data_IF_071514342111
#
_entry.id   IF_071514342111
#
_cell.length_a   1.000
_cell.length_b   1.000
_cell.length_c   1.000
_cell.angle_alpha   90.00
_cell.angle_beta   90.00
_cell.angle_gamma   90.00
#
_symmetry.space_group_name_H-M   'P 1'
#
loop_
_entity.id
_entity.type
_entity.pdbx_description
1 polymer ?
#
# COMPACT_ATOMS: atom_id res chain seq x y z
N UNK A 1 -12.62 7.84 12.26
CA UNK A 1 -10.67 7.19 12.89
C UNK A 1 -11.10 6.07 12.00
N UNK A 2 -9.51 5.73 11.49
CA UNK A 2 -8.96 5.15 10.98
C UNK A 2 -9.08 3.30 12.04
N UNK A 3 -9.49 2.21 11.13
CA UNK A 3 -8.83 1.01 12.30
C UNK A 3 -7.60 0.54 12.59
N UNK A 4 -6.62 1.53 11.71
CA UNK A 4 -5.18 1.12 12.47
C UNK A 4 -5.21 2.05 14.01
N UNK A 5 -5.71 3.11 13.74
CA UNK A 5 -5.98 4.26 14.80
C UNK A 5 -6.25 3.62 15.91
N UNK A 6 -7.40 3.16 15.98
CA UNK A 6 -8.12 2.12 17.08
C UNK A 6 -7.30 1.31 17.54
N UNK A 7 -6.84 0.50 16.54
CA UNK A 7 -5.78 -0.98 17.56
C UNK A 7 -4.59 -0.12 17.99
N UNK A 8 -3.69 0.99 17.17
CA UNK A 8 -2.98 1.57 17.95
C UNK A 8 -3.32 2.03 19.29
N UNK A 9 -4.45 2.65 19.25
CA UNK A 9 -5.23 3.01 20.85
C UNK A 9 -5.17 2.10 22.03
N UNK A 10 -5.60 1.07 21.67
CA UNK A 10 -5.82 -0.11 22.19
C UNK A 10 -4.33 -0.80 22.36
N UNK A 11 -3.66 -0.88 21.75
CA UNK A 11 -2.36 -1.32 21.93
C UNK A 11 -1.09 -0.42 22.72
N UNK A 12 -1.50 1.03 22.97
CA UNK A 12 -0.95 2.16 23.86
C UNK A 12 -1.38 2.04 24.90
N UNK A 13 -2.22 1.20 25.43
CA UNK A 13 -2.74 0.93 26.95
C UNK A 13 -2.58 -0.01 27.42
N UNK A 14 -2.40 -1.06 26.70
CA UNK A 14 -1.55 -2.53 26.88
C UNK A 14 -0.69 -2.53 27.92
N UNK A 15 0.19 -1.99 28.12
CA UNK A 15 1.89 -1.91 28.76
C UNK A 15 1.03 -1.21 30.09
N UNK A 16 0.77 -0.56 30.54
CA UNK A 16 -0.20 -0.03 31.80
C UNK A 16 -1.06 -1.18 32.68
N UNK A 17 -1.70 -1.87 31.66
CA UNK A 17 -3.01 -2.72 32.07
C UNK A 17 -2.23 -3.74 33.00
N UNK A 18 -1.88 -4.39 31.88
CA UNK A 18 -1.02 -5.83 32.47
C UNK A 18 -0.79 -6.38 33.48
N UNK A 19 0.43 -5.06 34.04
CA UNK A 19 0.69 -5.25 35.39
C UNK A 19 -0.22 -5.56 36.32
N UNK A 20 -1.58 -4.92 36.35
CA UNK A 20 -2.68 -5.03 37.06
C UNK A 20 -3.46 -6.03 36.96
N UNK A 21 -3.70 -7.14 35.39
CA UNK A 21 -4.51 -8.21 34.80
C UNK A 21 -4.23 -9.13 35.63
N UNK A 22 -4.56 -10.47 36.44
CA UNK A 22 -4.06 -11.32 36.97
C UNK A 22 -4.68 -12.28 37.21
N UNK A 23 -5.98 -12.16 36.35
CA UNK A 23 -6.52 -13.67 35.95
C UNK A 23 -7.38 -13.54 34.41
N UNK A 24 -7.52 -14.51 33.99
CA UNK A 24 -7.91 -14.28 32.84
C UNK A 24 -9.01 -14.01 32.21
N UNK A 25 -10.05 -13.72 33.27
CA UNK A 25 -11.28 -12.80 33.42
C UNK A 25 -11.28 -11.73 33.55
N UNK A 26 -10.44 -11.64 33.92
CA UNK A 26 -9.83 -9.65 34.12
C UNK A 26 -9.04 -9.30 32.37
N UNK A 27 -8.04 -10.47 31.59
CA UNK A 27 -7.61 -10.30 30.22
C UNK A 27 -8.58 -10.35 29.47
N UNK A 28 -9.72 -10.91 29.50
CA UNK A 28 -11.28 -10.84 28.53
C UNK A 28 -11.65 -9.40 28.72
N UNK A 29 -11.89 -8.91 29.70
CA UNK A 29 -12.84 -7.77 29.84
C UNK A 29 -11.87 -6.55 29.24
N UNK A 30 -10.67 -6.49 29.95
CA UNK A 30 -9.91 -5.44 29.93
C UNK A 30 -9.06 -5.11 28.38
N UNK A 31 -8.82 -6.37 27.80
CA UNK A 31 -8.11 -6.65 26.47
C UNK A 31 -8.97 -7.66 25.29
N UNK A 32 -9.50 -8.25 25.57
CA UNK A 32 -10.37 -8.84 24.21
C UNK A 32 -11.11 -8.06 23.73
N UNK A 33 -12.62 -8.05 24.99
CA UNK A 33 -13.46 -7.19 24.69
C UNK A 33 -13.31 -6.18 23.66
N UNK A 34 -12.27 -5.28 24.21
CA UNK A 34 -12.42 -3.73 23.33
C UNK A 34 -11.40 -4.17 21.79
N UNK A 35 -10.71 -5.01 21.58
CA UNK A 35 -10.37 -5.79 20.30
C UNK A 35 -11.54 -6.20 19.72
N UNK A 36 -12.43 -7.12 20.29
CA UNK A 36 -13.50 -7.96 19.30
C UNK A 36 -14.57 -5.86 19.17
N UNK A 37 -14.29 -5.19 20.36
CA UNK A 37 -15.68 -3.85 19.45
C UNK A 37 -14.62 -3.32 18.92
N UNK A 38 -13.43 -3.30 18.20
CA UNK A 38 -12.56 -2.68 17.19
C UNK A 38 -12.75 -2.74 16.14
N UNK A 39 -13.25 -4.51 16.06
CA UNK A 39 -13.43 -4.91 15.11
C UNK A 39 -14.73 -4.61 14.05
N UNK A 40 -15.59 -3.94 15.31
CA UNK A 40 -16.50 -3.55 14.86
C UNK A 40 -18.44 -4.42 15.09
N UNK A 41 -17.97 -5.42 15.81
CA UNK A 41 -18.63 -6.42 16.58
C UNK A 41 -19.31 -5.82 17.83
N UNK A 42 -20.56 -5.85 18.35
CA UNK A 42 -21.27 -5.38 19.45
C UNK A 42 -21.18 -5.92 20.41
N UNK A 43 -20.39 -6.16 21.49
CA UNK A 43 -20.07 -7.33 22.29
C UNK A 43 -21.39 -6.95 23.90
N UNK A 44 -22.13 -6.05 23.45
CA UNK A 44 -23.14 -5.78 24.57
C UNK A 44 -24.27 -6.36 23.69
N UNK A 45 -24.38 -7.19 22.58
CA UNK A 45 -25.32 -7.67 22.01
C UNK A 45 -25.25 -9.24 22.12
N UNK A 46 -26.00 -9.62 22.64
CA UNK A 46 -25.75 -11.33 22.93
C UNK A 46 -26.12 -12.10 21.24
N UNK A 47 -26.76 -11.31 20.71
CA UNK A 47 -27.44 -12.16 19.36
C UNK A 47 -25.96 -11.85 18.84
N UNK A 48 -25.25 -11.03 18.66
CA UNK A 48 -23.90 -10.91 17.83
C UNK A 48 -22.68 -11.82 18.55
N UNK A 49 -22.28 -10.98 19.80
CA UNK A 49 -21.45 -11.55 20.65
C UNK A 49 -22.42 -12.36 22.09
N UNK A 50 -21.71 -13.87 21.55
CA UNK A 50 -22.49 -14.93 22.62
C UNK A 50 -20.88 -15.06 23.63
N UNK A 51 -20.88 -15.00 24.96
CA UNK A 51 -20.20 -15.30 25.57
C UNK A 51 -20.53 -16.64 26.13
N UNK A 52 -19.60 -17.84 26.72
CA UNK A 52 -19.72 -19.02 27.11
C UNK A 52 -20.45 -20.05 26.11
N UNK A 53 -19.81 -19.47 24.91
CA UNK A 53 -20.71 -19.97 23.94
C UNK A 53 -20.75 -21.56 24.02
N UNK A 54 -21.80 -22.50 23.45
CA UNK A 54 -21.72 -23.55 23.64
C UNK A 54 -21.97 -24.52 22.66
N UNK A 55 -21.78 -25.57 22.11
CA UNK A 55 -22.20 -26.27 20.69
C UNK A 55 -22.25 -27.95 21.21
N UNK A 56 -23.74 -27.98 21.35
CA UNK A 56 -23.80 -29.35 21.75
C UNK A 56 -22.98 -30.51 21.11
N UNK A 57 -22.00 -31.34 21.51
CA UNK A 57 -21.43 -32.89 20.82
C UNK A 57 -22.01 -34.05 22.10
N UNK A 58 -22.36 -34.90 21.03
CA UNK A 58 -22.23 -36.00 21.78
C UNK A 58 -22.47 -36.14 23.44
N UNK A 59 -21.72 -37.22 24.32
CA UNK A 59 -21.52 -38.11 25.90
C UNK A 59 -20.48 -36.82 26.89
N UNK A 60 -19.96 -36.12 26.16
CA UNK A 60 -19.33 -34.94 27.12
C UNK A 60 -19.56 -33.44 26.92
N UNK A 61 -20.97 -33.51 27.31
CA UNK A 61 -21.85 -32.22 27.85
C UNK A 61 -20.53 -31.11 28.59
N UNK A 62 -20.88 -29.65 28.02
CA UNK A 62 -20.79 -28.86 29.23
C UNK A 62 -19.32 -27.97 28.88
N UNK A 63 -18.49 -28.32 27.60
CA UNK A 63 -17.15 -27.35 27.22
C UNK A 63 -17.51 -26.04 26.90
N UNK A 64 -17.05 -25.32 26.97
CA UNK A 64 -17.82 -23.15 26.14
C UNK A 64 -16.66 -23.01 26.22
N UNK A 65 -16.39 -22.40 24.88
CA UNK A 65 -15.40 -20.92 24.42
C UNK A 65 -15.95 -20.17 24.77
N UNK A 66 -14.98 -19.17 24.91
CA UNK A 66 -14.81 -17.54 25.68
C UNK A 66 -15.97 -17.14 24.88
N UNK A 67 -15.88 -16.71 23.36
CA UNK A 67 -16.85 -15.61 22.88
C UNK A 67 -16.68 -16.55 21.83
N UNK A 68 -18.30 -16.30 21.05
CA UNK A 68 -18.19 -16.81 19.61
C UNK A 68 -19.07 -15.40 19.05
N UNK A 69 -18.26 -15.08 17.76
CA UNK A 69 -18.70 -13.95 17.17
C UNK A 69 -20.20 -14.84 16.21
N UNK A 70 -21.15 -13.68 16.11
CA UNK A 70 -22.44 -14.89 15.33
C UNK A 70 -22.40 -13.58 14.04
N UNK A 71 -23.00 -13.96 12.79
CA UNK A 71 -23.18 -13.33 11.63
C UNK A 71 -24.67 -13.94 11.20
N UNK A 72 -25.53 -12.88 11.29
CA UNK A 72 -27.32 -13.83 10.45
C UNK A 72 -27.42 -15.36 11.48
N UNK A 73 -27.06 -14.94 13.05
CA UNK A 73 -27.03 -16.52 13.93
C UNK A 73 -26.55 -17.73 14.03
N UNK A 74 -25.45 -17.65 13.02
CA UNK A 74 -24.53 -18.39 12.78
C UNK A 74 -23.29 -18.04 13.27
N UNK A 75 -22.27 -18.90 14.32
CA UNK A 75 -20.64 -18.55 14.68
C UNK A 75 -20.26 -18.57 13.35
N UNK A 76 -19.01 -17.04 13.26
CA UNK A 76 -18.31 -17.18 12.56
C UNK A 76 -16.61 -17.21 12.90
N UNK A 77 -16.55 -16.90 13.68
CA UNK A 77 -15.35 -16.83 14.69
C UNK A 77 -15.45 -17.29 15.86
N UNK A 78 -14.56 -18.15 16.78
CA UNK A 78 -14.91 -18.34 17.56
C UNK A 78 -13.59 -17.86 18.67
N UNK A 79 -13.46 -17.41 20.03
CA UNK A 79 -12.69 -16.68 20.60
C UNK A 79 -12.22 -17.70 21.89
N UNK A 80 -11.32 -18.27 21.97
CA UNK A 80 -10.75 -18.73 22.97
C UNK A 80 -9.45 -18.31 23.86
N UNK A 81 -9.14 -17.87 25.52
CA UNK A 81 -9.30 -16.73 25.93
C UNK A 81 -8.23 -17.39 26.79
N UNK A 82 -6.59 -16.57 27.52
CA UNK A 82 -6.38 -17.00 28.27
C UNK A 82 -5.73 -15.96 29.07
N UNK A 83 -4.97 -16.30 30.35
CA UNK A 83 -4.59 -14.77 30.96
C UNK A 83 -2.81 -14.76 30.24
N UNK A 84 -3.32 -12.88 30.14
CA UNK A 84 -2.44 -11.99 29.11
C UNK A 84 -0.53 -12.81 29.67
N UNK A 85 -0.34 -13.12 31.44
CA UNK A 85 0.94 -13.41 31.47
C UNK A 85 0.86 -15.43 30.71
N UNK A 86 0.26 -15.72 30.19
CA UNK A 86 0.08 -17.08 29.49
C UNK A 86 0.95 -17.40 28.24
N UNK A 87 2.18 -18.14 28.45
CA UNK A 87 2.51 -18.49 26.90
C UNK A 87 1.79 -19.15 26.19
N UNK A 88 0.90 -18.71 25.12
CA UNK A 88 0.24 -19.03 24.39
C UNK A 88 1.16 -19.96 23.21
N UNK A 89 2.23 -20.78 23.32
CA UNK A 89 2.71 -21.76 22.49
C UNK A 89 2.47 -23.02 23.55
N UNK A 90 2.53 -22.69 24.83
CA UNK A 90 2.81 -24.00 25.98
C UNK A 90 1.22 -24.43 25.98
N UNK A 91 0.10 -23.88 25.64
CA UNK A 91 -1.19 -23.84 25.98
C UNK A 91 -2.05 -24.77 24.62
N UNK A 92 -2.69 -25.47 24.65
CA UNK A 92 -3.60 -26.11 23.98
C UNK A 92 -4.78 -26.00 23.81
N UNK A 93 -5.09 -25.59 22.33
CA UNK A 93 -6.09 -25.21 22.06
C UNK A 93 -7.60 -25.90 21.30
N UNK A 94 -7.59 -26.67 22.36
CA UNK A 94 -8.46 -28.12 22.95
C UNK A 94 -9.81 -27.98 22.67
N UNK A 95 -10.68 -26.85 23.25
CA UNK A 95 -11.93 -26.60 22.87
C UNK A 95 -11.81 -25.89 21.36
N UNK A 96 -11.05 -25.06 20.71
CA UNK A 96 -11.44 -24.76 19.41
C UNK A 96 -11.63 -25.93 18.92
N UNK A 97 -10.38 -27.04 18.85
CA UNK A 97 -10.60 -28.20 17.59
C UNK A 97 -11.82 -28.78 18.14
N UNK A 98 -12.83 -29.02 19.20
CA UNK A 98 -13.76 -29.29 19.42
C UNK A 98 -14.65 -28.70 18.66
N UNK A 99 -14.83 -27.76 19.15
CA UNK A 99 -15.75 -26.64 18.33
C UNK A 99 -16.10 -26.70 16.66
N UNK A 100 -14.32 -26.69 15.99
CA UNK A 100 -14.68 -26.97 14.78
C UNK A 100 -15.60 -28.48 13.91
N UNK A 101 -15.42 -29.14 14.74
CA UNK A 101 -16.26 -30.31 14.37
C UNK A 101 -17.65 -30.35 14.20
N UNK A 102 -18.33 -29.34 14.74
CA UNK A 102 -19.70 -29.85 15.58
C UNK A 102 -20.20 -27.85 15.15
N UNK A 103 -19.65 -27.25 14.65
CA UNK A 103 -20.35 -25.98 14.17
C UNK A 103 -19.98 -25.52 12.75
N UNK A 104 -20.99 -24.57 12.11
CA UNK A 104 -20.35 -24.04 10.68
C UNK A 104 -19.25 -23.11 10.72
N UNK A 105 -18.54 -22.60 12.03
CA UNK A 105 -17.67 -21.73 12.48
C UNK A 105 -16.43 -22.36 11.71
N UNK A 106 -15.76 -21.40 11.04
CA UNK A 106 -14.30 -21.38 9.88
C UNK A 106 -13.22 -20.93 10.56
N UNK A 107 -13.33 -19.91 11.82
CA UNK A 107 -12.40 -19.89 12.19
C UNK A 107 -12.09 -19.57 13.75
N UNK A 108 -11.11 -19.74 14.36
CA UNK A 108 -10.61 -20.06 15.71
C UNK A 108 -9.60 -18.99 15.93
N UNK A 109 -10.04 -18.47 17.22
CA UNK A 109 -8.89 -17.44 17.54
C UNK A 109 -8.42 -17.57 18.78
N UNK A 110 -7.56 -18.12 19.19
CA UNK A 110 -6.21 -18.05 20.89
C UNK A 110 -5.71 -17.28 21.02
N UNK A 111 -5.87 -16.34 22.11
CA UNK A 111 -5.14 -15.15 22.20
C UNK A 111 -5.30 -15.13 23.91
N UNK A 112 -4.12 -14.14 24.09
CA UNK A 112 -4.00 -13.70 25.54
C UNK A 112 -3.85 -12.16 26.23
N UNK A 113 -4.77 -11.76 25.06
CA UNK A 113 -5.64 -10.34 24.67
C UNK A 113 -3.92 -9.43 23.89
N UNK A 114 -2.81 -10.10 24.11
CA UNK A 114 -1.63 -9.76 23.69
C UNK A 114 -1.08 -9.95 22.10
N UNK A 115 -1.48 -11.42 22.14
CA UNK A 115 -1.50 -12.19 21.11
C UNK A 115 -2.48 -12.74 20.71
N UNK A 116 -3.38 -12.54 19.45
CA UNK A 116 -4.08 -13.14 18.44
C UNK A 116 -3.67 -14.03 17.41
N UNK A 117 -3.51 -15.20 17.75
CA UNK A 117 -3.58 -16.35 17.06
C UNK A 117 -4.73 -16.73 16.30
N UNK A 118 -5.06 -16.65 14.69
CA UNK A 118 -5.93 -17.03 13.87
C UNK A 118 -5.74 -19.00 13.47
N UNK A 119 -6.59 -19.38 13.63
CA UNK A 119 -7.06 -20.25 13.04
C UNK A 119 -7.71 -20.70 12.01
N UNK A 120 -7.73 -22.05 10.61
CA UNK A 120 -8.90 -21.94 10.10
C UNK A 120 -8.89 -23.64 10.24
N UNK A 121 -9.97 -24.63 9.11
CA UNK A 121 -10.16 -25.77 8.56
C UNK A 121 -9.54 -25.63 7.14
N UNK A 122 -8.29 -25.31 7.21
CA UNK A 122 -8.03 -25.30 5.08
C UNK A 122 -7.36 -26.57 4.92
N UNK A 123 -7.08 -27.51 6.06
CA UNK A 123 -6.53 -28.93 5.56
C UNK A 123 -7.54 -30.29 5.10
N UNK A 124 -8.41 -29.81 6.14
CA UNK A 124 -9.52 -30.70 6.05
C UNK A 124 -11.02 -29.96 6.98
N UNK A 125 -12.10 -29.72 5.86
CA UNK A 125 -13.33 -29.24 6.34
C UNK A 125 -13.56 -29.91 7.96
N UNK A 126 -13.81 -28.81 8.71
CA UNK A 126 -14.43 -29.10 9.91
C UNK A 126 -13.44 -29.67 10.89
N UNK A 127 -12.25 -29.92 10.42
CA UNK A 127 -11.16 -29.84 11.84
C UNK A 127 -9.66 -28.59 11.40
N UNK A 128 -9.61 -28.24 12.67
CA UNK A 128 -9.04 -27.06 12.81
C UNK A 128 -7.58 -27.58 12.93
N UNK A 129 -7.04 -26.67 12.03
CA UNK A 129 -5.41 -26.85 11.97
C UNK A 129 -4.20 -26.38 12.56
N UNK A 130 -3.53 -27.56 12.84
CA UNK A 130 -2.72 -27.43 14.41
C UNK A 130 -1.94 -26.45 14.16
N UNK A 131 -1.52 -25.84 13.22
CA UNK A 131 -0.58 -24.33 13.41
C UNK A 131 -1.42 -23.15 13.11
N UNK A 132 -1.37 -21.55 13.19
CA UNK A 132 -2.15 -20.88 12.83
C UNK A 132 -1.91 -19.87 11.47
N UNK A 133 -2.61 -19.75 10.92
CA UNK A 133 -1.97 -19.44 9.44
C UNK A 133 -1.85 -17.61 9.57
N UNK A 134 -2.54 -16.83 10.52
CA UNK A 134 -1.95 -15.38 10.93
C UNK A 134 -2.35 -15.03 12.26
N UNK A 135 -0.61 -14.24 12.69
CA UNK A 135 -0.92 -14.51 14.32
C UNK A 135 -0.53 -12.74 14.14
N UNK A 136 -1.14 -11.80 15.43
CA UNK A 136 -1.46 -10.32 15.45
C UNK A 136 -0.91 -10.30 16.80
N UNK A 137 0.51 -9.07 16.53
CA UNK A 137 0.86 -8.86 18.35
C UNK A 137 0.67 -6.96 18.19
N UNK A 138 0.19 -6.88 19.24
CA UNK A 138 -0.30 -5.65 19.94
C UNK A 138 0.56 -5.07 20.47
N UNK A 139 1.74 -5.40 20.75
CA UNK A 139 2.50 -4.78 21.65
C UNK A 139 3.62 -4.46 19.94
N UNK A 140 3.69 -5.08 19.03
CA UNK A 140 4.83 -5.17 17.85
C UNK A 140 3.63 -5.36 16.36
N UNK A 141 3.20 -3.72 16.43
CA UNK A 141 2.44 -3.61 15.49
C UNK A 141 2.60 -3.73 13.86
N UNK A 142 3.19 -4.22 12.96
CA UNK A 142 3.23 -4.19 11.63
C UNK A 142 1.69 -3.62 10.98
N UNK A 143 2.14 -2.99 10.06
CA UNK A 143 0.96 -2.11 9.31
C UNK A 143 0.40 -3.04 8.70
N UNK A 144 1.20 -3.70 7.73
CA UNK A 144 0.87 -4.97 6.71
C UNK A 144 0.02 -5.68 7.40
N UNK A 145 0.49 -6.27 8.61
CA UNK A 145 -0.70 -7.37 9.19
C UNK A 145 -2.10 -6.64 9.60
N UNK A 146 -1.38 -5.24 9.56
CA UNK A 146 -3.14 -4.66 9.90
C UNK A 146 -4.39 -4.87 8.58
N UNK A 147 -3.58 -4.41 7.60
CA UNK A 147 -4.87 -4.34 6.54
C UNK A 147 -5.38 -6.20 6.54
N UNK A 148 -4.49 -7.47 6.64
CA UNK A 148 -5.04 -8.49 6.97
C UNK A 148 -6.06 -8.47 7.77
N UNK A 149 -5.77 -7.89 9.40
CA UNK A 149 -6.64 -8.23 9.99
C UNK A 149 -8.05 -7.14 9.60
N UNK A 150 -7.79 -6.14 8.92
CA UNK A 150 -9.35 -5.82 8.72
C UNK A 150 -10.34 -6.38 8.14
N UNK A 151 -9.77 -7.52 7.62
CA UNK A 151 -10.42 -8.28 6.97
C UNK A 151 -12.04 -9.15 7.94
N UNK A 152 -11.10 -9.18 8.94
CA UNK A 152 -12.24 -10.07 10.56
C UNK A 152 -12.97 -8.80 10.80
N UNK A 153 -13.34 -7.38 10.46
CA UNK A 153 -14.13 -6.37 10.84
C UNK A 153 -14.98 -6.66 9.94
N UNK A 154 -16.57 -6.16 10.93
CA UNK A 154 -17.74 -6.64 10.94
C UNK A 154 -18.01 -6.13 9.17
N UNK A 155 -17.41 -5.40 8.84
CA UNK A 155 -17.95 -4.67 7.40
C UNK A 155 -17.40 -4.78 6.04
N UNK A 156 -16.32 -6.16 6.73
CA UNK A 156 -14.95 -6.23 5.83
C UNK A 156 -15.10 -7.39 5.49
N UNK A 157 -16.08 -8.51 6.86
CA UNK A 157 -15.82 -9.79 6.51
C UNK A 157 -16.35 -10.59 5.70
N UNK A 158 -15.54 -11.02 5.11
CA UNK A 158 -15.95 -12.38 3.46
C UNK A 158 -15.38 -13.78 3.78
N UNK A 159 -16.00 -14.66 4.05
CA UNK A 159 -15.33 -15.93 3.83
C UNK A 159 -14.50 -16.63 3.45
N UNK A 160 -15.04 -16.36 2.41
CA UNK A 160 -14.27 -17.35 1.40
C UNK A 160 -13.28 -16.23 0.77
N UNK A 161 -12.59 -14.96 0.43
CA UNK A 161 -11.48 -14.31 0.38
C UNK A 161 -10.76 -14.58 2.16
N UNK A 162 -11.05 -14.89 3.30
CA UNK A 162 -10.49 -14.76 4.34
C UNK A 162 -9.97 -16.11 4.42
N UNK A 163 -10.59 -17.07 3.77
CA UNK A 163 -9.75 -18.65 3.93
C UNK A 163 -8.77 -18.26 2.36
N UNK A 164 -8.89 -17.98 1.38
CA UNK A 164 -8.00 -17.52 0.44
C UNK A 164 -7.14 -17.44 0.91
N UNK A 165 -6.96 -15.87 1.30
CA UNK A 165 -5.43 -15.00 1.99
C UNK A 165 -5.12 -15.66 3.21
N UNK A 166 -6.19 -17.24 3.94
CA UNK A 166 -5.08 -17.88 4.98
C UNK A 166 -4.22 -18.77 4.74
N UNK A 167 -5.03 -19.45 3.28
CA UNK A 167 -3.85 -20.31 2.72
C UNK A 167 -2.40 -19.88 2.14
N UNK A 168 -2.66 -18.87 1.78
CA UNK A 168 -1.24 -17.92 1.12
C UNK A 168 -0.75 -17.75 2.42
N UNK A 169 -1.14 -17.01 3.64
CA UNK A 169 -0.25 -16.47 4.88
C UNK A 169 0.17 -17.83 5.01
N UNK A 170 -0.50 -18.56 5.12
CA UNK A 170 -0.19 -20.43 5.84
C UNK A 170 1.14 -20.89 5.15
N UNK A 171 1.00 -20.60 4.31
CA UNK A 171 2.52 -21.42 3.40
C UNK A 171 3.54 -20.81 3.48
N UNK A 172 2.92 -19.15 3.38
CA UNK A 172 4.29 -17.66 3.50
C UNK A 172 5.44 -17.72 4.83
N UNK A 173 4.17 -17.94 5.43
CA UNK A 173 4.68 -18.27 7.22
C UNK A 173 5.88 -19.49 7.25
N UNK A 174 5.39 -20.50 6.54
CA UNK A 174 6.35 -21.62 6.70
C UNK A 174 7.48 -21.70 5.58
N UNK A 175 7.18 -21.35 4.90
CA UNK A 175 8.34 -20.85 3.41
C UNK A 175 9.00 -20.03 4.33
N UNK A 176 9.27 -18.34 4.82
CA UNK A 176 9.73 -18.06 5.25
C UNK A 176 10.40 -18.70 6.27
N UNK A 177 9.83 -19.38 7.35
CA UNK A 177 10.50 -20.61 8.15
C UNK A 177 12.00 -21.31 8.10
N UNK A 178 11.27 -22.07 6.68
CA UNK A 178 12.42 -23.07 6.12
C UNK A 178 13.62 -22.14 5.66
N UNK A 179 12.98 -20.62 4.91
CA UNK A 179 14.23 -20.18 4.72
C UNK A 179 15.42 -19.60 5.80
N UNK A 180 14.48 -19.08 6.50
CA UNK A 180 15.48 -18.95 8.29
C UNK A 180 15.99 -19.79 8.44
N UNK A 181 15.94 -20.90 8.25
CA UNK A 181 16.27 -22.67 8.90
C UNK A 181 17.57 -23.02 7.87
N UNK A 182 17.44 -22.70 6.51
CA UNK A 182 18.21 -23.09 5.66
C UNK A 182 19.20 -21.61 5.32
N UNK A 183 18.77 -20.67 6.28
CA UNK A 183 20.15 -20.03 6.17
C UNK A 183 20.98 -19.92 7.28
N UNK A 184 20.48 -20.67 8.31
CA UNK A 184 21.27 -20.58 9.41
C UNK A 184 21.83 -21.90 9.65
N UNK A 185 21.23 -23.08 9.06
CA UNK A 185 21.70 -24.53 8.79
C UNK A 185 21.29 -24.92 7.66
N UNK A 186 22.03 -24.80 6.67
CA UNK A 186 21.90 -25.56 4.80
C UNK A 186 21.61 -27.16 5.06
N UNK A 187 20.51 -27.29 5.05
CA UNK A 187 20.22 -28.81 4.38
C UNK A 187 21.44 -29.38 3.09
N UNK A 188 21.34 -30.82 3.77
CA UNK A 188 22.00 -31.53 2.53
C UNK A 188 21.44 -31.34 0.87
N UNK A 189 19.74 -31.42 1.05
CA UNK A 189 19.12 -30.96 -0.32
C UNK A 189 19.16 -29.52 -1.32
N UNK A 190 19.19 -28.67 0.28
CA UNK A 190 19.69 -27.17 -0.84
C UNK A 190 20.88 -27.24 -0.72
N UNK A 191 22.12 -27.65 0.02
CA UNK A 191 23.30 -27.59 -0.89
C UNK A 191 23.69 -28.11 -2.18
N UNK A 192 23.02 -29.53 -2.09
CA UNK A 192 23.21 -30.01 -3.49
C UNK A 192 22.22 -29.21 -5.21
N UNK A 193 21.71 -28.44 -4.18
CA UNK A 193 20.51 -28.01 -5.38
C UNK A 193 21.08 -26.94 -5.99
N UNK A 194 21.92 -25.92 -5.10
CA UNK A 194 23.02 -25.02 -5.27
C UNK A 194 23.92 -25.65 -6.41
N UNK A 195 24.56 -26.48 -5.39
CA UNK A 195 26.33 -27.30 -6.34
C UNK A 195 25.64 -27.89 -7.51
N UNK A 196 24.67 -28.32 -7.71
CA UNK A 196 24.42 -28.92 -8.89
C UNK A 196 24.13 -27.71 -10.25
N UNK A 197 24.20 -26.61 -10.30
CA UNK A 197 23.76 -25.50 -10.81
C UNK A 197 25.68 -24.73 -11.17
N UNK A 198 26.33 -25.21 -10.16
CA UNK A 198 27.34 -24.24 -10.45
C UNK A 198 29.11 -25.28 -10.80
N UNK A 199 28.75 -26.41 -10.00
CA UNK A 199 29.67 -27.48 -9.79
C UNK A 199 29.16 -28.43 -11.10
N UNK A 200 30.14 -28.97 -12.30
CA UNK A 200 29.97 -29.53 -13.22
C UNK A 200 30.48 -31.11 -12.88
N UNK A 201 31.23 -31.42 -12.05
CA UNK A 201 31.73 -32.63 -11.60
C UNK A 201 30.78 -33.43 -10.49
N UNK A 202 31.62 -34.74 -10.24
CA UNK A 202 30.45 -35.99 -9.52
C UNK A 202 30.41 -34.89 -7.63
N UNK A 203 28.96 -35.33 -7.36
CA UNK A 203 28.67 -34.79 -6.11
C UNK A 203 29.21 -35.50 -5.19
N UNK A 204 30.79 -36.04 -4.52
CA UNK A 204 31.37 -36.56 -3.74
C UNK A 204 31.01 -36.22 -2.43
N UNK A 205 31.39 -37.11 -1.11
CA UNK A 205 31.19 -36.17 0.00
C UNK A 205 32.01 -34.91 0.16
N UNK A 206 33.06 -35.10 -0.21
CA UNK A 206 34.00 -33.63 0.46
C UNK A 206 34.09 -32.58 -0.76
N UNK A 207 33.36 -32.57 -1.49
CA UNK A 207 32.38 -31.85 -2.64
C UNK A 207 31.44 -31.26 -1.73
N UNK A 208 30.42 -32.25 -1.07
CA UNK A 208 29.23 -31.13 -0.46
C UNK A 208 29.48 -30.90 0.99
N UNK A 209 30.25 -31.31 1.66
CA UNK A 209 30.95 -30.96 2.14
C UNK A 209 31.77 -29.40 1.96
N UNK A 210 32.34 -28.90 1.24
CA UNK A 210 32.57 -27.77 0.82
C UNK A 210 31.75 -26.81 0.57
N UNK A 211 30.52 -26.97 -0.39
CA UNK A 211 29.39 -26.42 -0.53
C UNK A 211 28.57 -26.02 0.28
N UNK A 212 28.30 -27.08 1.57
CA UNK A 212 27.84 -26.68 2.75
C UNK A 212 28.73 -25.28 3.30
N UNK A 213 29.50 -25.53 3.35
CA UNK A 213 30.40 -24.42 3.75
C UNK A 213 30.52 -22.92 2.96
N UNK A 214 30.25 -23.08 1.82
CA UNK A 214 30.57 -22.46 0.56
C UNK A 214 28.85 -21.40 0.67
N UNK A 215 27.94 -22.67 0.79
CA UNK A 215 26.61 -22.41 0.41
C UNK A 215 25.76 -21.19 2.05
N UNK A 216 26.05 -21.79 3.07
CA UNK A 216 26.31 -21.13 4.45
C UNK A 216 27.00 -19.33 4.36
N UNK A 217 27.84 -19.56 4.27
CA UNK A 217 28.74 -18.31 4.06
C UNK A 217 28.52 -17.70 2.83
N UNK A 218 27.97 -18.03 1.90
CA UNK A 218 27.03 -17.25 0.67
C UNK A 218 25.82 -16.45 0.85
N UNK A 219 24.91 -17.11 1.96
CA UNK A 219 23.72 -16.59 2.34
C UNK A 219 23.90 -15.41 3.16
N UNK A 220 25.07 -16.05 4.16
CA UNK A 220 25.29 -15.46 5.37
C UNK A 220 25.65 -13.68 4.75
N UNK A 221 26.46 -13.72 3.65
CA UNK A 221 26.83 -12.74 3.26
C UNK A 221 26.01 -11.93 2.48
N UNK A 222 25.23 -12.63 1.27
CA UNK A 222 24.21 -11.88 0.56
C UNK A 222 22.94 -11.05 1.40
N UNK A 223 22.82 -11.70 2.75
CA UNK A 223 21.69 -11.47 3.54
C UNK A 223 22.41 -9.72 4.12
N UNK A 224 23.78 -10.13 4.74
CA UNK A 224 24.72 -8.65 4.82
C UNK A 224 24.58 -7.71 4.11
N UNK A 225 24.80 -8.02 3.03
CA UNK A 225 25.00 -7.47 1.71
C UNK A 225 23.78 -6.34 1.48
N UNK A 226 22.40 -7.16 1.50
CA UNK A 226 21.25 -6.35 1.47
C UNK A 226 20.76 -5.72 2.66
N UNK A 227 21.10 -5.75 4.04
CA UNK A 227 21.41 -4.93 4.87
C UNK A 227 21.94 -3.83 4.73
N UNK A 228 23.19 -4.05 4.61
CA UNK A 228 23.94 -3.14 4.24
C UNK A 228 23.78 -2.06 3.41
N UNK A 229 23.22 -2.49 2.02
CA UNK A 229 22.59 -1.68 0.83
C UNK A 229 21.17 -0.53 1.40
N UNK A 230 20.60 -1.68 2.04
CA UNK A 230 19.54 -0.52 2.89
C UNK A 230 20.03 0.43 3.70
N UNK A 231 21.56 0.10 4.70
CA UNK A 231 21.13 0.88 5.91
C UNK A 231 22.03 1.94 4.96
N UNK A 232 22.88 1.71 4.15
CA UNK A 232 23.51 3.22 3.15
C UNK A 232 22.54 3.72 3.14
N UNK A 233 21.05 3.39 2.47
CA UNK A 233 20.59 4.44 1.96
C UNK A 233 19.60 5.00 3.29
N UNK A 234 19.42 4.39 4.27
CA UNK A 234 19.01 5.12 5.41
C UNK A 234 20.01 6.09 5.96
N UNK A 235 21.60 5.89 5.69
CA UNK A 235 22.87 7.03 6.35
C UNK A 235 22.49 8.49 5.64
N UNK A 236 22.02 7.55 4.19
CA UNK A 236 21.75 8.92 3.39
C UNK A 236 20.78 9.99 3.40
N UNK A 237 19.36 8.99 3.86
CA UNK A 237 18.60 10.09 4.43
C UNK A 237 18.95 10.82 5.54
N UNK A 238 19.30 10.62 6.32
CA UNK A 238 20.27 10.73 7.88
C UNK A 238 20.97 12.20 7.47
N UNK A 239 21.65 12.09 6.57
CA UNK A 239 22.79 13.34 5.80
C UNK A 239 21.91 14.86 5.20
N UNK A 240 21.00 14.09 4.46
CA UNK A 240 20.17 14.80 3.86
C UNK A 240 19.14 15.80 4.83
N UNK A 241 19.01 15.37 5.77
CA UNK A 241 18.47 16.02 7.08
C UNK A 241 19.07 16.94 7.77
N UNK A 242 20.58 17.02 7.70
CA UNK A 242 21.32 17.71 8.61
C UNK A 242 22.18 18.66 8.36
N UNK A 243 22.22 18.48 6.93
CA UNK A 243 22.77 19.53 5.54
C UNK A 243 21.69 20.77 5.05
N UNK A 244 20.82 21.06 6.10
CA UNK A 244 19.95 21.79 4.82
C UNK A 244 20.06 23.30 5.35
N UNK A 245 21.62 23.86 5.61
CA UNK A 245 21.98 25.25 5.69
C UNK A 245 23.35 25.07 5.09
N UNK A 246 23.92 26.02 4.01
CA UNK A 246 24.94 26.87 3.58
C UNK A 246 24.74 26.55 2.07
N UNK A 247 24.47 27.76 1.24
CA UNK A 247 24.84 28.54 0.30
C UNK A 247 26.11 27.86 -0.89
N UNK A 248 25.46 28.14 -2.29
CA UNK A 248 25.78 28.63 -3.35
C UNK A 248 25.88 27.63 -4.90
N UNK A 249 25.72 28.57 -5.49
CA UNK A 249 25.89 28.38 -7.47
C UNK A 249 27.24 28.07 -7.29
N UNK A 250 27.57 26.58 -8.08
CA UNK A 250 28.45 26.32 -8.76
C UNK A 250 27.89 25.09 -9.66
N UNK A 251 28.40 24.68 -11.07
CA UNK A 251 28.20 23.65 -11.43
C UNK A 251 28.50 22.41 -10.84
N UNK A 252 28.07 21.40 -10.22
CA UNK A 252 28.49 20.11 -10.33
C UNK A 252 28.56 19.14 -11.41
N UNK A 253 29.95 18.90 -11.60
CA UNK A 253 29.92 18.20 -12.91
C UNK A 253 29.38 16.66 -12.66
N UNK A 254 29.17 15.89 -13.48
CA UNK A 254 28.30 15.39 -13.95
C UNK A 254 29.41 13.72 -13.57
N UNK A 255 29.43 13.05 -13.00
CA UNK A 255 30.26 11.60 -12.89
C UNK A 255 29.13 10.90 -13.56
N UNK A 256 29.45 10.53 -15.05
CA UNK A 256 28.68 9.63 -15.83
C UNK A 256 29.54 8.58 -15.34
N UNK A 257 29.26 7.00 -15.20
CA UNK A 257 29.76 6.08 -14.90
C UNK A 257 29.27 5.41 -16.31
N UNK A 258 30.33 5.59 -17.06
CA UNK A 258 30.06 4.63 -18.28
C UNK A 258 30.16 3.41 -18.05
N UNK A 259 29.67 2.64 -18.47
CA UNK A 259 29.31 1.71 -18.40
C UNK A 259 29.81 0.94 -19.67
N UNK A 260 31.34 0.08 -19.31
CA UNK A 260 32.79 -0.55 -19.97
C UNK A 260 31.85 -0.84 -21.29
N UNK A 261 32.76 -1.09 -22.65
CA UNK A 261 32.18 -1.55 -24.12
C UNK A 261 32.47 -2.94 -23.87
N UNK A 262 31.37 -3.12 -23.51
CA UNK A 262 31.44 -4.91 -23.75
C UNK A 262 30.48 -6.33 -22.42
N UNK A 263 29.40 -5.22 -22.35
CA UNK A 263 28.72 -5.88 -21.27
C UNK A 263 27.52 -6.07 -22.09
N UNK A 264 27.23 -7.54 -22.05
CA UNK A 264 25.69 -7.51 -22.20
C UNK A 264 24.29 -7.09 -22.18
N UNK A 265 23.55 -6.11 -22.81
CA UNK A 265 22.33 -5.62 -22.39
C UNK A 265 21.90 -6.47 -21.27
N UNK A 266 21.95 -6.55 -19.86
CA UNK A 266 20.89 -7.44 -18.64
C UNK A 266 20.31 -5.92 -18.10
N UNK A 267 19.00 -6.71 -18.58
CA UNK A 267 17.85 -5.78 -17.89
C UNK A 267 18.24 -6.10 -16.24
N UNK A 268 18.07 -4.93 -15.39
CA UNK A 268 18.12 -5.23 -14.25
C UNK A 268 17.16 -5.36 -13.43
N UNK A 269 16.75 -6.28 -12.26
CA UNK A 269 15.17 -6.30 -11.41
C UNK A 269 14.92 -5.08 -11.23
N UNK A 270 15.59 -4.15 -10.73
CA UNK A 270 14.28 -2.70 -10.42
C UNK A 270 14.16 -2.35 -11.98
N UNK A 271 15.01 -2.08 -13.19
CA UNK A 271 14.06 -2.01 -14.39
C UNK A 271 12.61 -2.57 -14.57
N UNK A 272 12.80 -3.98 -14.17
CA UNK A 272 11.69 -5.02 -14.24
C UNK A 272 10.85 -4.43 -13.33
N UNK A 273 10.90 -4.11 -12.26
CA UNK A 273 9.77 -3.73 -11.33
C UNK A 273 9.45 -2.17 -12.06
N UNK A 274 10.31 -1.52 -12.35
CA UNK A 274 9.43 0.21 -12.94
C UNK A 274 8.49 -0.71 -14.17
N UNK A 275 9.61 -1.62 -14.53
CA UNK A 275 8.18 -1.41 -16.20
C UNK A 275 6.79 -2.32 -15.55
N UNK A 276 6.96 -3.69 -14.30
CA UNK A 276 5.78 -4.35 -14.08
C UNK A 276 4.69 -2.88 -13.45
N UNK A 277 5.18 -1.63 -12.78
CA UNK A 277 3.91 -0.77 -12.46
C UNK A 277 3.58 -0.27 -13.34
N UNK A 278 4.53 0.71 -14.22
CA UNK A 278 3.74 1.34 -15.99
C UNK A 278 3.01 0.52 -16.08
N UNK A 279 3.22 -1.02 -16.41
CA UNK A 279 2.23 -2.03 -17.29
C UNK A 279 1.10 -2.04 -16.45
N UNK A 280 0.94 -2.42 -14.96
CA UNK A 280 -0.27 -2.35 -13.88
C UNK A 280 -1.13 -1.00 -14.00
N UNK A 281 -0.28 -0.02 -14.01
CA UNK A 281 -1.11 1.64 -14.30
C UNK A 281 -1.61 1.55 -15.06
N UNK A 282 -1.28 1.10 -16.66
CA UNK A 282 -1.95 0.60 -17.90
C UNK A 282 -2.68 -0.50 -18.28
N UNK A 283 -2.67 -1.36 -16.96
CA UNK A 283 -3.16 -2.11 -17.20
C UNK A 283 -5.30 -2.05 -17.81
N UNK A 284 -5.51 -1.04 -17.05
CA UNK A 284 -6.90 -0.41 -17.08
C UNK A 284 -7.73 0.36 -18.37
N UNK A 285 -6.02 0.55 -19.28
CA UNK A 285 -6.57 1.73 -20.42
C UNK A 285 -6.26 0.71 -21.39
N UNK A 286 -5.14 -0.32 -21.29
CA UNK A 286 -4.71 -0.83 -22.69
C UNK A 286 -4.72 -2.33 -22.26
N UNK A 287 -4.17 -3.49 -23.43
CA UNK A 287 -3.96 -4.52 -23.27
C UNK A 287 -2.73 -4.61 -22.89
N UNK A 288 -1.96 -5.53 -21.47
CA UNK A 288 -1.14 -5.12 -21.14
C UNK A 288 -0.08 -5.81 -22.00
N UNK A 289 -0.36 -6.78 -22.80
CA UNK A 289 0.67 -7.35 -23.73
C UNK A 289 1.31 -6.44 -24.98
N UNK A 290 0.59 -5.12 -24.85
CA UNK A 290 1.20 -4.41 -26.07
C UNK A 290 2.35 -3.18 -24.88
N UNK A 291 2.04 -3.13 -23.64
CA UNK A 291 3.40 -2.79 -22.84
C UNK A 291 4.37 -3.59 -22.88
N UNK A 292 5.25 -2.95 -23.50
CA UNK A 292 6.67 -3.66 -23.62
C UNK A 292 8.10 -3.01 -23.13
N UNK A 293 9.13 -3.69 -22.77
CA UNK A 293 10.32 -3.04 -22.32
C UNK A 293 11.56 -3.73 -23.30
N UNK A 294 12.12 -2.41 -23.37
CA UNK A 294 13.63 -2.45 -24.51
C UNK A 294 14.97 -1.63 -23.51
N UNK A 295 15.29 -2.86 -23.18
CA UNK A 295 16.66 -2.20 -22.41
C UNK A 295 18.04 -1.76 -23.75
N UNK A 296 18.43 -0.63 -23.10
CA UNK A 296 19.51 -0.04 -23.92
C UNK A 296 20.44 0.68 -23.11
N UNK A 297 21.60 1.04 -23.53
CA UNK A 297 22.47 0.97 -23.10
C UNK A 297 22.59 2.22 -21.77
N UNK A 298 21.82 3.48 -21.96
CA UNK A 298 21.83 4.37 -20.95
C UNK A 298 20.46 4.03 -19.99
N UNK A 299 19.66 3.58 -20.30
CA UNK A 299 18.71 3.47 -20.16
C UNK A 299 17.22 2.57 -20.41
N UNK A 300 15.75 2.05 -19.54
CA UNK A 300 15.65 0.71 -20.15
C UNK A 300 14.32 1.57 -20.67
N UNK A 301 13.74 1.44 -21.95
CA UNK A 301 12.63 2.09 -22.69
C UNK A 301 11.31 1.16 -22.38
N UNK A 302 10.35 1.82 -21.58
CA UNK A 302 9.09 1.20 -22.17
C UNK A 302 8.18 1.45 -23.12
N UNK A 303 7.68 0.68 -23.66
CA UNK A 303 7.15 1.18 -25.16
C UNK A 303 5.78 0.43 -25.44
N UNK A 304 4.98 1.30 -26.55
CA UNK A 304 3.72 0.66 -26.79
C UNK A 304 3.68 0.23 -28.30
N UNK A 305 3.34 -1.28 -28.18
CA UNK A 305 2.89 -2.08 -28.96
C UNK A 305 4.32 -2.49 -29.80
N UNK A 306 5.45 -2.30 -29.06
CA UNK A 306 7.14 -2.95 -29.27
C UNK A 306 7.66 -1.95 -30.34
N UNK A 307 7.55 -0.65 -30.55
CA UNK A 307 7.52 0.21 -31.52
C UNK A 307 8.40 1.98 -30.62
N UNK A 308 9.41 1.62 -31.18
CA UNK A 308 10.36 2.81 -31.20
C UNK A 308 10.02 4.45 -31.18
N UNK A 309 8.49 4.32 -32.15
CA UNK A 309 8.36 5.51 -32.28
C UNK A 309 6.86 5.99 -31.25
N UNK A 310 6.84 4.98 -30.44
CA UNK A 310 5.39 5.10 -29.28
C UNK A 310 6.44 5.07 -27.65
N UNK A 311 7.18 5.35 -27.21
CA UNK A 311 7.94 5.17 -26.21
C UNK A 311 6.91 5.85 -24.91
N UNK A 312 6.70 5.10 -23.93
CA UNK A 312 5.71 5.31 -23.22
C UNK A 312 6.81 6.32 -22.14
N UNK A 313 7.66 5.76 -21.34
CA UNK A 313 8.56 6.28 -20.66
C UNK A 313 9.86 5.99 -20.99
N UNK A 314 10.80 6.39 -20.01
CA UNK A 314 11.97 5.64 -19.72
C UNK A 314 12.66 5.67 -18.75
N UNK A 315 13.63 4.47 -17.87
CA UNK A 315 13.81 4.02 -16.60
C UNK A 315 14.99 4.07 -16.62
N UNK A 316 15.70 5.57 -16.21
CA UNK A 316 17.24 5.86 -15.66
C UNK A 316 17.37 5.21 -14.70
N UNK A 317 17.47 4.51 -14.22
CA UNK A 317 18.34 3.62 -12.99
C UNK A 317 19.39 3.38 -12.94
N UNK A 318 20.10 3.77 -13.97
CA UNK A 318 21.62 3.03 -13.58
C UNK A 318 22.55 4.12 -12.85
N UNK A 319 21.89 5.11 -12.35
CA UNK A 319 22.43 5.98 -11.50
C UNK A 319 21.95 6.22 -9.84
N UNK A 320 22.79 6.34 -8.99
CA UNK A 320 22.37 6.10 -7.58
C UNK A 320 21.10 7.86 -7.68
N UNK A 321 21.02 8.56 -8.24
CA UNK A 321 19.41 9.43 -8.30
C UNK A 321 18.89 8.46 -9.19
N UNK A 322 17.54 8.26 -9.44
CA UNK A 322 16.81 7.40 -10.68
C UNK A 322 16.03 8.25 -11.27
N UNK A 323 15.60 8.80 -12.51
CA UNK A 323 14.93 9.59 -12.77
C UNK A 323 13.59 8.78 -14.22
N UNK A 324 12.75 9.62 -13.97
CA UNK A 324 11.84 8.87 -14.89
C UNK A 324 11.81 10.16 -15.80
N UNK A 325 11.64 9.37 -17.34
CA UNK A 325 11.93 10.18 -18.67
C UNK A 325 9.75 9.75 -19.09
N UNK A 326 9.57 10.89 -19.01
CA UNK A 326 8.04 11.30 -19.28
C UNK A 326 8.30 12.29 -20.79
N UNK A 327 7.11 11.84 -21.26
CA UNK A 327 6.69 12.57 -23.09
C UNK A 327 5.92 13.19 -22.93
N UNK A 328 5.98 14.20 -23.84
CA UNK A 328 4.47 15.05 -23.84
C UNK A 328 4.35 14.70 -25.33
N UNK A 329 3.26 15.07 -25.92
CA UNK A 329 2.55 14.64 -27.57
C UNK A 329 3.21 15.32 -28.63
N UNK A 330 4.56 16.67 -28.09
CA UNK A 330 5.20 16.48 -29.17
C UNK A 330 6.29 15.77 -29.24
N UNK A 331 6.52 14.65 -28.47
CA UNK A 331 7.36 13.23 -28.24
C UNK A 331 8.62 14.09 -27.65
N UNK A 332 9.03 15.10 -26.47
CA UNK A 332 9.88 15.72 -25.68
C UNK A 332 10.12 15.15 -24.58
N UNK A 333 10.84 14.75 -24.18
CA UNK A 333 11.69 14.00 -22.98
C UNK A 333 11.63 14.74 -21.80
N UNK A 334 10.62 14.85 -20.58
CA UNK A 334 10.76 15.40 -19.48
C UNK A 334 11.62 14.54 -18.64
N UNK A 335 13.04 14.59 -18.39
CA UNK A 335 13.44 13.78 -17.14
C UNK A 335 13.25 14.27 -15.41
N UNK A 336 12.22 13.55 -14.77
CA UNK A 336 12.22 13.94 -13.48
C UNK A 336 12.63 12.98 -12.55
N UNK A 337 13.44 13.55 -11.13
CA UNK A 337 13.50 12.52 -10.38
C UNK A 337 12.66 11.64 -9.59
N UNK A 338 13.03 10.76 -9.63
CA UNK A 338 12.21 10.15 -8.14
C UNK A 338 13.59 9.09 -7.09
N UNK A 339 12.90 8.50 -5.59
CA UNK A 339 13.29 8.57 -5.14
C UNK A 339 12.93 7.22 -4.34
N UNK A 340 11.58 6.66 -5.09
CA UNK A 340 11.47 5.36 -5.21
C UNK A 340 10.96 4.91 -6.55
N UNK A 341 11.04 3.62 -6.62
CA UNK A 341 10.53 3.04 -7.79
C UNK A 341 8.93 3.24 -7.89
N UNK A 342 8.41 2.94 -6.53
CA UNK A 342 7.13 3.46 -6.49
C UNK A 342 6.49 4.39 -6.82
N UNK A 343 7.04 5.37 -6.92
CA UNK A 343 7.33 6.82 -6.83
C UNK A 343 6.91 7.37 -8.53
N UNK A 344 6.92 5.88 -9.50
CA UNK A 344 6.32 5.99 -10.68
C UNK A 344 4.71 6.04 -10.72
N UNK A 345 3.90 5.77 -9.60
CA UNK A 345 2.54 6.04 -9.42
C UNK A 345 2.09 7.48 -9.60
N UNK A 346 2.71 8.12 -9.03
CA UNK A 346 2.87 9.79 -9.01
C UNK A 346 2.34 10.27 -10.32
N UNK A 347 3.05 9.86 -11.25
CA UNK A 347 3.31 9.96 -12.72
C UNK A 347 2.06 9.47 -13.60
N UNK A 348 0.98 8.65 -13.08
CA UNK A 348 0.12 7.68 -13.70
C UNK A 348 -0.43 8.18 -15.06
N UNK A 349 -1.46 9.43 -14.31
CA UNK A 349 -1.98 10.26 -15.76
C UNK A 349 -1.13 10.45 -16.98
N UNK A 350 0.11 11.02 -16.79
CA UNK A 350 1.24 11.20 -17.93
C UNK A 350 1.54 10.61 -18.78
N UNK A 351 1.44 9.35 -18.35
CA UNK A 351 1.59 7.97 -18.85
C UNK A 351 0.37 7.00 -19.42
N UNK A 352 -0.77 7.35 -19.21
CA UNK A 352 -2.08 7.26 -19.61
C UNK A 352 -2.21 8.52 -20.99
N UNK A 353 -1.94 9.33 -20.55
CA UNK A 353 -1.95 10.72 -21.51
C UNK A 353 -0.94 10.47 -23.28
N UNK A 354 -0.08 9.70 -22.87
CA UNK A 354 0.80 9.58 -23.97
C UNK A 354 0.95 8.22 -24.28
N UNK A 355 0.22 6.91 -23.67
CA UNK A 355 -0.66 5.99 -24.55
C UNK A 355 -1.63 6.07 -25.25
N UNK A 356 -2.85 7.10 -25.02
CA UNK A 356 -3.57 7.46 -25.95
C UNK A 356 -3.46 8.39 -27.09
N UNK A 357 -2.15 9.21 -26.62
CA UNK A 357 -1.73 9.95 -27.81
C UNK A 357 -1.58 8.79 -28.99
N UNK A 358 -1.05 7.51 -28.90
CA UNK A 358 -0.39 6.62 -29.80
C UNK A 358 -1.29 5.66 -30.23
N UNK A 359 -2.40 5.54 -29.34
CA UNK A 359 -3.63 4.28 -29.95
C UNK A 359 -4.78 5.12 -30.42
N UNK A 360 -4.82 4.84 -31.64
CA UNK A 360 -5.54 5.29 -32.63
C UNK A 360 -7.25 4.61 -32.45
N UNK A 361 -7.09 3.45 -32.15
CA UNK A 361 -8.30 2.82 -31.59
C UNK A 361 -9.30 2.95 -29.77
N UNK A 362 -8.04 3.73 -29.54
CA UNK A 362 -9.12 3.89 -28.05
C UNK A 362 -10.64 4.58 -28.11
N UNK A 363 -11.67 4.27 -27.72
CA UNK A 363 -13.00 4.56 -27.70
C UNK A 363 -12.94 5.67 -27.28
N UNK A 364 -13.54 7.15 -27.94
CA UNK A 364 -13.04 8.35 -27.23
C UNK A 364 -13.68 9.02 -26.05
N UNK A 365 -15.00 7.47 -25.58
CA UNK A 365 -15.84 7.90 -24.68
C UNK A 365 -16.17 7.68 -22.94
N UNK A 366 -14.46 6.96 -22.79
CA UNK A 366 -13.96 6.96 -21.32
C UNK A 366 -12.46 7.90 -21.07
N UNK A 367 -12.40 9.10 -20.22
CA UNK A 367 -11.91 9.82 -19.74
C UNK A 367 -11.29 10.87 -20.89
N UNK A 368 -11.93 11.80 -21.66
CA UNK A 368 -11.35 12.81 -21.60
C UNK A 368 -10.17 13.47 -20.73
N UNK A 369 -9.04 13.73 -20.68
CA UNK A 369 -8.23 14.87 -19.90
C UNK A 369 -8.96 16.58 -20.57
N UNK A 370 -9.07 17.59 -19.61
CA UNK A 370 -8.91 18.49 -20.11
C UNK A 370 -8.07 19.47 -21.07
N UNK A 371 -6.74 18.93 -21.25
CA UNK A 371 -5.36 19.55 -22.11
C UNK A 371 -5.72 19.42 -23.30
N UNK A 372 -5.68 20.40 -23.91
CA UNK A 372 -6.14 21.09 -25.29
C UNK A 372 -7.41 21.42 -25.77
N UNK A 373 -8.37 21.32 -24.16
CA UNK A 373 -9.76 21.50 -24.61
C UNK A 373 -9.78 23.05 -24.26
N UNK A 374 -10.86 23.64 -25.45
CA UNK A 374 -11.73 25.42 -25.01
C UNK A 374 -12.67 24.69 -23.53
N UNK A 375 -12.63 25.28 -22.64
CA UNK A 375 -13.94 25.42 -21.68
C UNK A 375 -15.14 26.46 -22.60
N UNK A 376 -16.56 26.15 -22.80
CA UNK A 376 -17.47 26.85 -22.78
C UNK A 376 -18.20 27.06 -21.75
N UNK A 377 -18.51 26.28 -20.74
CA UNK A 377 -19.31 26.64 -19.65
C UNK A 377 -18.84 25.34 -18.34
N UNK A 378 -19.53 25.38 -16.95
CA UNK A 378 -19.82 25.02 -16.33
C UNK A 378 -20.88 25.28 -14.95
N UNK A 379 -21.58 23.84 -14.82
CA UNK A 379 -22.35 23.98 -14.02
C UNK A 379 -22.15 23.90 -12.58
N UNK A 380 -22.47 24.23 -11.65
CA UNK A 380 -22.24 23.97 -10.70
C UNK A 380 -24.30 23.89 -9.38
N UNK A 381 -23.74 22.84 -8.71
CA UNK A 381 -25.48 22.35 -8.36
C UNK A 381 -26.67 22.97 -8.89
N UNK A 382 -26.92 22.74 -10.07
CA UNK A 382 -27.74 22.83 -11.41
C UNK A 382 -28.01 24.19 -11.76
N UNK A 383 -26.72 25.19 -11.57
CA UNK A 383 -26.63 26.81 -12.07
C UNK A 383 -25.50 26.39 -13.13
N UNK A 384 -25.99 26.85 -14.14
CA UNK A 384 -24.78 26.93 -15.85
C UNK A 384 -24.05 28.27 -15.41
N UNK A 385 -22.99 28.14 -15.70
CA UNK A 385 -21.61 29.53 -15.98
C UNK A 385 -20.72 29.46 -17.21
N UNK A 386 -21.30 30.37 -18.43
CA UNK A 386 -20.83 30.69 -19.06
C UNK A 386 -18.96 31.18 -18.87
N UNK A 387 -18.21 30.44 -19.59
CA UNK A 387 -16.67 30.77 -19.20
C UNK A 387 -15.69 30.38 -20.51
N UNK A 388 -14.86 31.74 -20.89
CA UNK A 388 -14.30 31.69 -22.11
C UNK A 388 -13.17 30.90 -22.08
N UNK A 389 -12.96 30.65 -20.97
CA UNK A 389 -11.01 30.07 -20.38
C UNK A 389 -11.38 29.38 -19.11
N UNK A 390 -10.15 28.56 -19.00
CA UNK A 390 -9.97 27.64 -18.05
C UNK A 390 -9.46 28.77 -16.75
N UNK A 391 -9.02 29.46 -16.88
CA UNK A 391 -8.68 30.70 -15.88
C UNK A 391 -9.80 31.16 -15.25
N UNK A 392 -10.40 32.00 -16.26
CA UNK A 392 -12.01 32.22 -15.79
C UNK A 392 -13.03 31.32 -14.96
N UNK A 393 -13.04 29.65 -15.30
CA UNK A 393 -13.54 28.92 -14.13
C UNK A 393 -13.52 29.15 -13.51
N UNK A 394 -11.70 28.66 -13.32
CA UNK A 394 -11.29 28.98 -11.84
C UNK A 394 -11.68 30.27 -11.46
N UNK A 395 -11.35 31.10 -11.59
CA UNK A 395 -12.17 32.34 -10.60
C UNK A 395 -13.17 32.48 -9.99
N UNK A 396 -14.65 31.85 -11.30
CA UNK A 396 -16.00 32.10 -11.40
C UNK A 396 -16.06 30.83 -10.08
N UNK A 397 -15.76 30.04 -9.88
CA UNK A 397 -16.15 29.05 -8.48
C UNK A 397 -14.90 29.48 -7.56
N UNK A 398 -13.88 30.15 -7.01
CA UNK A 398 -13.61 31.66 -5.93
C UNK A 398 -14.63 32.23 -6.04
N UNK A 399 -14.90 33.04 -6.73
CA UNK A 399 -16.12 33.95 -6.88
C UNK A 399 -17.61 33.71 -6.08
N UNK A 400 -18.32 32.22 -6.34
CA UNK A 400 -19.34 31.67 -5.92
C UNK A 400 -19.16 30.96 -4.60
N UNK A 401 -17.77 30.46 -4.73
CA UNK A 401 -17.33 30.45 -2.79
C UNK A 401 -16.90 31.20 -2.23
N UNK A 402 -16.59 32.61 -2.31
CA UNK A 402 -16.12 33.58 -1.62
C UNK A 402 -17.64 34.64 -1.51
N UNK A 403 -18.49 34.41 -1.88
CA UNK A 403 -19.77 34.73 -2.26
C UNK A 403 -20.82 34.01 -1.13
N UNK A 404 -20.38 32.65 -1.44
CA UNK A 404 -21.39 32.00 -0.46
C UNK A 404 -21.10 31.94 1.29
N UNK A 405 -19.50 32.01 1.50
CA UNK A 405 -18.96 31.34 2.70
C UNK A 405 -17.95 32.04 2.79
N UNK A 406 -18.23 33.77 2.67
CA UNK A 406 -17.23 34.55 3.45
C UNK A 406 -16.67 34.81 4.62
N UNK A 407 -16.92 34.09 5.56
CA UNK A 407 -16.11 34.12 6.91
C UNK A 407 -15.37 33.44 7.09
N UNK A 408 -15.47 32.16 5.99
CA UNK A 408 -14.78 30.75 5.91
C UNK A 408 -13.60 30.81 5.17
N UNK A 409 -13.91 31.54 3.79
CA UNK A 409 -13.14 31.61 2.90
C UNK A 409 -11.34 31.82 2.43
N UNK A 410 -11.23 32.18 3.69
CA UNK A 410 -9.65 31.73 4.13
C UNK A 410 -8.77 30.74 4.14
N UNK A 411 -10.06 29.00 4.48
CA UNK A 411 -9.56 28.03 4.39
C UNK A 411 -9.03 28.00 3.67
N UNK A 412 -9.48 28.25 1.99
CA UNK A 412 -8.65 27.58 1.03
C UNK A 412 -7.20 28.19 1.15
N UNK A 413 -6.20 28.71 1.51
CA UNK A 413 -4.98 28.89 1.69
C UNK A 413 -4.45 27.72 2.22
N UNK A 414 -5.17 26.45 2.91
CA UNK A 414 -5.03 25.32 2.96
C UNK A 414 -4.48 24.26 1.84
N UNK A 415 -5.08 24.46 0.49
CA UNK A 415 -4.93 24.30 -0.10
C UNK A 415 -3.36 24.46 -0.84
N UNK A 416 -2.74 23.62 -1.13
CA UNK A 416 -1.33 24.02 -1.81
C UNK A 416 -0.93 22.81 -2.73
N UNK A 417 -0.15 23.44 -3.63
CA UNK A 417 0.68 22.91 -4.50
C UNK A 417 2.29 22.17 -4.34
N UNK A 418 2.36 21.11 -4.94
CA UNK A 418 3.73 20.93 -4.60
C UNK A 418 4.96 21.56 -4.67
N UNK A 419 4.92 22.66 -4.88
CA UNK A 419 6.26 23.62 -4.84
C UNK A 419 5.74 25.02 -4.72
N UNK A 420 4.68 25.25 -4.88
CA UNK A 420 4.51 26.66 -4.82
C UNK A 420 2.29 26.59 -4.28
N UNK A 421 2.41 27.42 -3.42
CA UNK A 421 0.65 27.84 -3.01
C UNK A 421 0.06 27.80 -3.99
N UNK A 422 -0.87 27.24 -4.28
CA UNK A 422 -2.52 27.76 -5.23
C UNK A 422 -2.55 29.24 -4.83
N UNK A 423 -2.76 29.08 -3.20
CA UNK A 423 -3.70 30.26 -2.68
C UNK A 423 -2.48 31.05 -1.71
N UNK A 424 -2.51 32.22 -1.63
CA UNK A 424 -1.39 33.16 -0.68
C UNK A 424 -2.17 34.39 -0.87
N UNK A 425 -1.72 35.12 0.03
CA UNK A 425 -1.50 36.85 0.05
C UNK A 425 -0.69 37.29 -0.60
N UNK A 426 0.34 36.50 -0.40
CA UNK A 426 1.50 37.51 -1.02
C UNK A 426 1.64 36.89 -2.61
N UNK A 427 1.70 37.98 -3.29
CA UNK A 427 1.33 37.47 -4.85
C UNK A 427 2.97 36.68 -5.26
N UNK A 428 4.10 37.29 -4.76
CA UNK A 428 4.87 36.97 -5.23
C UNK A 428 5.46 35.25 -5.16
N UNK A 429 4.88 34.66 -4.20
CA UNK A 429 5.19 33.23 -3.81
C UNK A 429 4.53 32.68 -5.05
N UNK A 430 3.50 33.32 -6.38
CA UNK A 430 3.66 32.36 -7.53
C UNK A 430 3.71 32.69 -8.34
N UNK A 431 3.34 31.94 -9.43
CA UNK A 431 4.27 32.17 -11.03
C UNK A 431 3.05 33.44 -11.72
N UNK A 432 2.24 33.11 -11.52
CA UNK A 432 1.22 34.28 -12.49
C UNK A 432 -0.35 34.21 -11.44
N UNK A 433 -0.13 35.85 -10.54
CA UNK A 433 -1.11 36.03 -9.69
C UNK A 433 -2.98 36.10 -10.19
N UNK A 434 -3.66 35.95 -9.73
CA UNK A 434 -5.22 36.86 -9.74
C UNK A 434 -5.56 37.19 -8.10
N UNK A 435 -6.17 38.38 -7.93
CA UNK A 435 -6.62 38.86 -6.56
C UNK A 435 -7.96 37.91 -7.01
N UNK A 436 -8.54 37.56 -6.32
CA UNK A 436 -9.98 37.05 -5.64
C UNK A 436 -10.76 38.03 -5.49
N UNK A 437 -11.67 38.69 -6.20
CA UNK A 437 -12.72 39.61 -5.94
C UNK A 437 -13.45 39.76 -4.60
N UNK A 438 -13.24 40.31 -3.95
CA UNK A 438 -13.79 40.56 -2.83
C UNK A 438 -12.59 40.20 -1.41
N UNK A 439 -11.73 39.65 -1.55
CA UNK A 439 -10.86 39.15 -0.58
C UNK A 439 -9.21 39.98 -0.80
N UNK A 440 -8.05 39.83 -0.26
CA UNK A 440 -6.78 39.95 0.15
C UNK A 440 -5.79 38.57 -0.19
N UNK A 441 -6.94 37.49 -1.22
CA UNK A 441 -5.71 36.32 -1.40
C UNK A 441 -5.77 36.41 -2.96
N UNK A 442 -4.89 35.82 -3.44
CA UNK A 442 -4.41 35.51 -4.66
C UNK A 442 -4.44 34.24 -5.33
N UNK A 443 -4.19 34.00 -6.40
CA UNK A 443 -4.74 32.37 -7.23
C UNK A 443 -3.46 32.66 -8.01
N UNK A 444 -3.23 31.22 -8.42
CA UNK A 444 -1.96 30.69 -9.07
C UNK A 444 -3.36 30.59 -10.48
N UNK A 445 -2.86 31.30 -11.50
CA UNK A 445 -3.68 31.21 -13.06
C UNK A 445 -2.69 30.43 -13.82
N UNK A 446 -1.33 30.40 -13.60
CA UNK A 446 -0.40 29.63 -14.57
C UNK A 446 -0.43 27.72 -14.39
N UNK A 447 -2.23 27.65 -14.52
CA UNK A 447 -2.17 25.96 -14.18
C UNK A 447 -2.74 25.25 -15.55
N UNK A 448 -2.38 23.77 -15.27
CA UNK A 448 -3.11 23.07 -16.63
C UNK A 448 -4.49 22.91 -17.02
N UNK A 449 -5.83 22.77 -17.79
CA UNK A 449 -6.95 22.56 -17.27
C UNK A 449 -7.23 21.71 -16.32
N UNK A 450 -6.47 20.47 -16.36
CA UNK A 450 -6.54 19.55 -15.51
C UNK A 450 -6.30 19.68 -13.98
N UNK A 451 -5.49 20.52 -13.80
CA UNK A 451 -5.21 20.98 -12.55
C UNK A 451 -6.12 22.11 -11.62
N UNK A 452 -6.79 23.08 -12.89
CA UNK A 452 -7.91 23.82 -12.83
C UNK A 452 -8.89 22.82 -12.30
N UNK A 453 -9.37 22.24 -13.06
CA UNK A 453 -10.83 21.41 -12.77
C UNK A 453 -10.57 20.48 -11.64
N UNK A 454 -9.24 19.98 -11.19
CA UNK A 454 -8.91 19.27 -10.19
C UNK A 454 -9.35 20.33 -8.98
N UNK A 455 -8.52 21.39 -9.01
CA UNK A 455 -8.53 22.40 -8.36
C UNK A 455 -9.91 23.06 -7.71
N UNK A 456 -11.03 22.99 -9.05
CA UNK A 456 -11.89 24.18 -8.63
C UNK A 456 -12.95 22.44 -7.60
N UNK A 457 -12.36 21.19 -8.20
CA UNK A 457 -13.47 20.34 -7.45
C UNK A 457 -12.98 20.06 -6.07
N UNK A 458 -11.72 20.11 -4.90
CA UNK A 458 -11.07 20.20 -3.98
C UNK A 458 -11.79 21.92 -3.48
N UNK A 459 -11.74 23.24 -4.21
CA UNK A 459 -12.49 24.08 -3.47
C UNK A 459 -13.57 23.71 -3.20
N UNK A 460 -14.66 23.58 -3.63
CA UNK A 460 -16.10 23.26 -3.35
C UNK A 460 -16.41 22.28 -2.22
N UNK A 461 -15.40 20.79 -2.46
CA UNK A 461 -14.97 19.95 -1.29
C UNK A 461 -14.97 21.04 0.01
N UNK A 462 -13.70 21.55 -0.16
CA UNK A 462 -13.32 22.38 1.04
C UNK A 462 -14.55 22.69 1.78
N UNK A 463 -15.50 23.83 0.85
CA UNK A 463 -17.22 24.43 1.41
C UNK A 463 -18.07 23.09 1.72
N UNK A 464 -17.66 22.00 1.94
CA UNK A 464 -18.94 21.28 2.32
C UNK A 464 -19.82 20.67 1.30
N UNK A 465 -19.34 20.73 -0.33
CA UNK A 465 -20.19 20.48 -1.54
C UNK A 465 -19.81 19.21 -2.18
N UNK A 466 -20.05 18.09 -2.76
CA UNK A 466 -19.84 17.06 -3.27
C UNK A 466 -18.94 16.82 -4.62
N UNK A 467 -17.96 16.28 -4.75
CA UNK A 467 -17.70 16.36 -6.25
C UNK A 467 -18.07 16.67 -7.20
N UNK A 468 -19.23 15.78 -7.23
CA UNK A 468 -20.31 15.47 -8.73
C UNK A 468 -21.00 16.76 -8.87
N UNK A 469 -21.25 17.66 -8.01
CA UNK A 469 -21.57 18.90 -7.57
C UNK A 469 -21.22 19.97 -8.86
N UNK A 470 -20.10 19.82 -9.29
CA UNK A 470 -19.09 20.48 -10.69
C UNK A 470 -18.60 19.53 -11.77
N UNK A 471 -19.75 20.34 -13.05
CA UNK A 471 -19.78 19.60 -14.52
C UNK A 471 -18.85 20.64 -15.41
N UNK A 472 -18.07 20.08 -16.24
CA UNK A 472 -17.38 20.87 -16.93
C UNK A 472 -17.92 20.94 -18.60
N UNK A 473 -18.32 21.68 -19.18
CA UNK A 473 -18.56 21.59 -20.85
C UNK A 473 -17.35 22.05 -21.48
N UNK A 474 -16.42 21.26 -22.48
CA UNK A 474 -15.54 22.32 -23.27
C UNK A 474 -16.42 22.25 -24.88
N UNK A 475 -15.93 22.80 -25.72
CA UNK A 475 -16.02 24.07 -26.91
C UNK A 475 -15.37 22.37 -27.96
#
# INVERSE_FOLDING_TARGET
MDFIDKIRELAARIPNKVEHIQTEEATKNALVLPFITALGYNVFDPTEVVPEFTADVGTKKGEKVDYAILMNGKPIILFECKWCGSDLEKEHASQLYRYFSVTDGRFGVLTNGIIYRFYSDLEKQNKMDDKPFFEFNMLDIDESLVEELKKFTKSSFNLDSILTTASELKYTKEIKKIIEEQTKDPSDEFVKFFASQVYSGRMTQPVREQFYQITKKALKQFINDKINERLKYALVEERVISEGEMIRNEPIEQIIIEKQPGEEIITTEEEYEGYYIVKTILRSFIDPKRVTIRDVKSYCNVLLDNNNRKPICRLYFNTSQKYLGLFDKNKNEQSVPINYIDDIYKYSDDLKCIVEYYDENFPAQELQGFRGTNVSSFELRGVKYEVDSWRNLLLKVCEIMQTSHKDEFEQVLSLTGRKRPYFTKDPDQLRSSERIKGTDIYVEINLSANTIVRLSKNIIILFGYNEEDLSVEIK
#
